data_IF_823322381930
#
_entry.id   IF_823322381930
#
_cell.length_a   1.000
_cell.length_b   1.000
_cell.length_c   1.000
_cell.angle_alpha   90.00
_cell.angle_beta   90.00
_cell.angle_gamma   90.00
#
_symmetry.space_group_name_H-M   'P 1'
#
loop_
_entity.id
_entity.type
_entity.pdbx_description
1 polymer ?
#
# COMPACT_ATOMS: atom_id res chain seq x y z
N UNK A 1 -6.12 5.21 20.77
CA UNK A 1 -7.19 5.22 19.48
C UNK A 1 -6.82 4.79 18.47
N UNK A 2 -7.27 3.11 18.63
CA UNK A 2 -7.68 2.58 17.19
C UNK A 2 -7.86 3.51 16.34
N UNK A 3 -7.47 4.06 15.08
CA UNK A 3 -7.88 4.95 14.04
C UNK A 3 -9.50 3.59 13.13
N UNK A 4 -10.36 4.03 12.91
CA UNK A 4 -11.23 3.49 12.20
C UNK A 4 -10.95 3.46 10.93
N UNK A 5 -11.28 1.64 10.44
CA UNK A 5 -11.23 1.60 9.78
C UNK A 5 -11.20 2.54 8.02
N UNK A 6 -11.84 3.30 7.79
CA UNK A 6 -12.21 4.59 7.19
C UNK A 6 -11.16 5.01 7.36
N UNK A 7 -10.91 5.85 8.39
CA UNK A 7 -9.70 6.91 8.45
C UNK A 7 -8.39 6.22 8.60
N UNK A 8 -7.74 4.95 8.86
CA UNK A 8 -6.81 4.37 8.03
C UNK A 8 -6.97 4.26 6.18
N UNK A 9 -8.12 3.57 5.48
CA UNK A 9 -7.72 3.71 4.01
C UNK A 9 -7.97 4.85 3.57
N UNK A 10 -7.95 6.25 4.09
CA UNK A 10 -8.20 7.49 4.15
C UNK A 10 -6.46 7.76 4.11
N UNK A 11 -5.90 7.82 4.95
CA UNK A 11 -4.27 8.27 5.02
C UNK A 11 -3.38 7.09 4.26
N UNK A 12 -4.21 5.94 3.86
CA UNK A 12 -3.39 4.93 3.20
C UNK A 12 -3.66 5.44 1.78
N UNK A 13 -4.31 5.95 1.34
CA UNK A 13 -4.66 6.66 -0.06
C UNK A 13 -4.37 8.45 -0.69
N UNK A 14 -3.66 8.76 1.01
CA UNK A 14 -3.38 9.65 0.95
C UNK A 14 -1.44 9.76 0.94
N UNK A 15 -1.06 8.72 1.62
CA UNK A 15 0.50 8.16 1.71
C UNK A 15 0.68 7.47 0.21
N UNK A 16 -0.12 6.57 -0.33
CA UNK A 16 0.13 6.18 -1.92
C UNK A 16 -0.36 6.88 -2.94
N UNK A 17 1.05 7.98 -3.51
CA UNK A 17 0.85 9.36 -4.30
C UNK A 17 0.84 8.82 -5.67
N UNK A 18 1.16 7.24 -5.97
CA UNK A 18 1.65 6.55 -7.07
C UNK A 18 1.02 5.89 -7.98
N UNK A 19 0.96 6.12 -9.16
CA UNK A 19 -0.36 5.29 -9.63
C UNK A 19 0.58 3.68 -9.59
N UNK A 20 -0.40 2.73 -10.16
CA UNK A 20 -0.27 1.25 -10.04
C UNK A 20 1.14 1.15 -11.18
N UNK A 21 1.43 1.63 -12.24
CA UNK A 21 2.12 1.70 -12.82
C UNK A 21 3.31 2.45 -12.82
N UNK A 22 3.55 2.96 -12.35
CA UNK A 22 4.71 4.08 -11.82
C UNK A 22 5.18 3.28 -10.62
N UNK A 23 4.32 2.51 -9.29
CA UNK A 23 4.56 1.90 -8.32
C UNK A 23 5.08 0.83 -8.61
N UNK A 24 4.83 -0.42 -9.69
CA UNK A 24 5.57 -1.24 -10.13
C UNK A 24 6.99 -0.87 -10.86
N UNK A 25 6.76 0.01 -11.93
CA UNK A 25 7.98 0.36 -12.56
C UNK A 25 9.16 0.73 -11.68
N UNK A 26 8.61 1.75 -10.59
CA UNK A 26 9.58 1.80 -9.40
C UNK A 26 10.16 0.40 -8.64
N UNK A 27 9.62 -0.68 -8.76
CA UNK A 27 9.42 -1.59 -7.50
C UNK A 27 10.33 -2.36 -8.58
N UNK A 28 10.62 -2.34 -9.66
CA UNK A 28 11.67 -3.16 -10.74
C UNK A 28 12.90 -2.82 -10.69
N UNK A 29 12.97 -1.76 -10.27
CA UNK A 29 14.60 -0.79 -10.34
C UNK A 29 15.43 -1.28 -9.33
N UNK A 30 17.03 -1.10 -9.81
CA UNK A 30 17.94 -1.44 -8.91
C UNK A 30 17.99 -0.70 -7.41
N UNK A 31 17.46 0.91 -7.32
CA UNK A 31 16.95 1.55 -6.16
C UNK A 31 16.34 0.85 -5.41
N UNK A 32 14.81 -0.07 -5.41
CA UNK A 32 13.83 -0.60 -4.82
C UNK A 32 14.91 -1.75 -3.84
N UNK A 33 15.52 -2.04 -5.04
CA UNK A 33 16.48 -3.60 -4.62
C UNK A 33 17.88 -3.20 -3.20
N UNK A 34 18.04 -1.95 -3.29
CA UNK A 34 19.10 -1.09 -2.59
C UNK A 34 18.49 -0.59 -1.48
N UNK A 35 17.18 0.01 -1.29
CA UNK A 35 15.87 0.33 -0.46
C UNK A 35 15.98 -0.38 0.66
N UNK A 36 16.43 -0.76 1.52
CA UNK A 36 16.20 -1.30 2.93
C UNK A 36 16.46 -2.65 3.17
N UNK A 37 15.76 -3.27 3.79
CA UNK A 37 16.16 -4.89 4.75
C UNK A 37 15.07 -6.00 3.25
N UNK A 38 14.86 -5.22 2.44
CA UNK A 38 14.14 -6.01 1.79
C UNK A 38 12.11 -5.72 2.18
N UNK A 39 11.95 -5.59 3.24
CA UNK A 39 10.66 -5.08 3.96
C UNK A 39 9.79 -4.39 3.12
N UNK A 40 10.70 -3.35 2.72
CA UNK A 40 10.26 -2.41 1.68
C UNK A 40 10.01 -2.76 0.54
N UNK A 41 10.36 -3.34 -0.66
CA UNK A 41 9.91 -4.55 -1.51
C UNK A 41 8.56 -5.18 -1.40
N UNK A 42 8.62 -5.93 -0.28
CA UNK A 42 7.57 -6.97 -0.26
C UNK A 42 6.54 -6.13 0.09
N UNK A 43 6.76 -5.19 1.08
CA UNK A 43 5.52 -3.79 1.30
C UNK A 43 5.11 -3.74 0.10
N UNK A 44 5.94 -2.96 -0.75
CA UNK A 44 5.76 -2.07 -2.38
C UNK A 44 4.78 -3.26 -2.85
N UNK A 45 4.93 -4.60 -3.29
CA UNK A 45 4.24 -5.13 -4.04
C UNK A 45 2.77 -5.75 -3.24
N UNK A 46 2.48 -5.75 -2.01
CA UNK A 46 1.43 -5.67 -1.40
C UNK A 46 0.30 -4.91 -1.59
N UNK A 47 1.16 -3.42 -1.61
CA UNK A 47 0.62 -2.32 -2.43
C UNK A 47 -0.11 -2.04 -3.20
N UNK A 48 0.75 -2.43 -4.44
CA UNK A 48 -0.15 -2.73 -6.07
C UNK A 48 -1.02 -3.91 -6.10
N UNK A 49 -1.02 -5.01 -5.41
CA UNK A 49 -1.90 -5.84 -5.39
C UNK A 49 -3.22 -5.21 -4.81
N UNK A 50 -3.19 -5.19 -3.88
CA UNK A 50 -4.44 -4.14 -3.39
C UNK A 50 -4.95 -2.84 -4.13
N UNK A 51 -3.75 -2.43 -4.72
CA UNK A 51 -4.44 -1.00 -5.85
C UNK A 51 -4.99 -1.60 -6.93
N UNK A 52 -4.60 -3.05 -7.16
CA UNK A 52 -5.74 -3.56 -8.52
C UNK A 52 -6.87 -4.41 -8.69
N UNK A 53 -6.77 -4.97 -7.21
CA UNK A 53 -7.55 -5.50 -6.89
C UNK A 53 -9.20 -4.08 -6.48
N UNK A 54 -8.55 -3.19 -6.20
CA UNK A 54 -9.74 -1.96 -5.71
C UNK A 54 -9.27 -0.53 -6.59
N UNK A 55 -9.32 -0.85 -7.30
CA UNK A 55 -9.06 0.37 -8.56
C UNK A 55 -9.90 1.96 -8.41
N UNK A 56 -10.97 1.59 -7.43
CA UNK A 56 -11.74 2.52 -7.32
C UNK A 56 -11.96 3.18 -5.71
N UNK A 57 -11.15 2.19 -5.00
CA UNK A 57 -10.52 2.34 -3.51
C UNK A 57 -11.89 2.65 -2.73
N UNK A 58 -12.63 1.63 -3.13
CA UNK A 58 -13.99 1.85 -2.42
C UNK A 58 -13.74 1.03 -1.06
N UNK A 59 -14.26 1.73 -0.12
CA UNK A 59 -13.48 1.48 1.33
C UNK A 59 -14.63 -0.17 1.67
N UNK A 60 -15.57 -0.33 1.05
CA UNK A 60 -15.87 -1.75 1.56
C UNK A 60 -15.19 -3.29 0.39
N UNK A 61 -14.77 -2.99 -0.76
CA UNK A 61 -14.15 -3.63 -1.12
C UNK A 61 -12.52 -4.36 -0.56
N UNK A 62 -12.18 -3.79 0.49
CA UNK A 62 -10.58 -4.06 1.06
C UNK A 62 -11.29 -5.29 2.33
N UNK A 63 -10.70 -5.84 2.31
CA UNK A 63 -10.51 -7.45 3.06
C UNK A 63 -9.88 -7.03 4.31
N UNK A 64 -10.36 -8.24 5.25
CA UNK A 64 -8.95 -7.87 6.53
C UNK A 64 -7.43 -8.13 5.92
N UNK A 65 -6.76 -8.43 5.31
CA UNK A 65 -5.56 -8.51 4.67
C UNK A 65 -4.99 -7.38 4.47
N UNK A 66 -5.88 -6.91 3.56
CA UNK A 66 -5.88 -5.71 3.06
C UNK A 66 -5.35 -4.29 4.01
N UNK A 67 -6.38 -4.35 4.57
CA UNK A 67 -6.44 -3.63 6.11
C UNK A 67 -5.67 -3.31 7.01
N UNK A 68 -4.66 -5.00 7.37
CA UNK A 68 -3.94 -5.09 8.47
C UNK A 68 -2.47 -4.69 7.50
N UNK A 69 -2.25 -4.38 6.66
CA UNK A 69 -1.57 -3.87 5.77
C UNK A 69 -1.11 -2.25 5.31
N UNK A 70 -2.20 -2.49 5.39
CA UNK A 70 -2.50 -0.71 5.44
C UNK A 70 -2.16 0.22 6.72
N UNK A 71 -2.61 -0.18 7.49
CA UNK A 71 -2.54 0.07 9.29
C UNK A 71 -1.18 0.07 9.14
N UNK A 72 0.11 -1.21 8.54
CA UNK A 72 1.48 -1.36 8.92
C UNK A 72 1.75 0.06 8.42
N UNK A 73 1.63 0.18 6.67
CA UNK A 73 1.85 1.31 5.80
C UNK A 73 1.92 2.96 6.84
N UNK A 74 0.30 3.23 7.51
CA UNK A 74 -0.13 3.85 7.92
C UNK A 74 0.48 4.68 9.44
N UNK A 75 1.18 3.77 9.64
CA UNK A 75 1.52 3.61 11.30
C UNK A 75 2.87 3.63 11.31
N UNK A 76 4.08 3.71 9.84
CA UNK A 76 5.53 4.07 9.82
C UNK A 76 5.20 5.72 9.63
#
# INVERSE_FOLDING_TARGET
>A
MVKSAEEMIEKFNEQVNMTVEELEAWLETNKSHQAGTGVGLESGHKIVAILKKNPTKEPEKYDEEDLQHMRKVVAY
#
